data_IF_016419468201
#
_entry.id   IF_016419468201
#
_cell.length_a   1.000
_cell.length_b   1.000
_cell.length_c   1.000
_cell.angle_alpha   90.00
_cell.angle_beta   90.00
_cell.angle_gamma   90.00
#
_symmetry.space_group_name_H-M   'P 1'
#
loop_
_entity.id
_entity.type
_entity.pdbx_description
1 polymer ?
#
# COMPACT_ATOMS: atom_id res chain seq x y z
N UNK A 1 -17.80 5.06 17.64
CA UNK A 1 -16.42 3.57 17.42
C UNK A 1 -15.86 4.11 16.43
N UNK A 2 -14.64 3.77 16.49
CA UNK A 2 -13.61 4.15 15.21
C UNK A 2 -13.73 2.79 14.24
N UNK A 3 -14.53 2.82 13.54
CA UNK A 3 -14.69 1.40 12.61
C UNK A 3 -15.70 2.49 11.53
N UNK A 4 -15.07 2.17 10.53
CA UNK A 4 -16.16 1.74 9.54
C UNK A 4 -16.36 0.52 8.79
N UNK A 5 -17.31 0.39 8.75
CA UNK A 5 -17.83 -1.02 7.91
C UNK A 5 -18.43 -0.70 6.21
N UNK A 6 -17.60 -1.61 5.28
CA UNK A 6 -17.71 -1.13 4.19
C UNK A 6 -18.23 -2.35 3.40
N UNK A 7 -18.96 -2.40 2.52
CA UNK A 7 -19.93 -3.12 1.59
C UNK A 7 -19.92 -2.47 0.44
N UNK A 8 -19.29 -3.88 -0.83
CA UNK A 8 -19.76 -3.41 -1.76
C UNK A 8 -20.25 -3.45 -2.63
N UNK A 9 -21.36 -2.94 -3.22
CA UNK A 9 -22.74 -3.35 -4.19
C UNK A 9 -22.44 -3.64 -5.75
N UNK A 10 -22.83 -4.95 -5.96
CA UNK A 10 -22.69 -5.35 -7.49
C UNK A 10 -23.92 -4.90 -7.86
N UNK A 11 -23.97 -4.79 -9.45
CA UNK A 11 -25.30 -4.46 -10.54
C UNK A 11 -26.50 -5.27 -9.96
N UNK A 12 -26.36 -6.21 -9.68
CA UNK A 12 -27.44 -7.05 -9.99
C UNK A 12 -28.10 -7.55 -8.19
N UNK A 13 -27.27 -6.63 -7.43
CA UNK A 13 -28.22 -6.95 -6.30
C UNK A 13 -28.90 -6.00 -5.35
N UNK A 14 -29.63 -6.91 -4.73
CA UNK A 14 -30.82 -6.47 -4.24
C UNK A 14 -31.43 -6.56 -3.43
N UNK A 15 -30.54 -7.26 -2.62
CA UNK A 15 -31.64 -7.58 -1.02
C UNK A 15 -30.56 -6.62 0.42
N UNK A 16 -30.80 -5.55 0.37
CA UNK A 16 -30.43 -5.21 1.88
C UNK A 16 -30.52 -4.37 3.21
N UNK A 17 -30.87 -6.15 3.54
CA UNK A 17 -31.09 -6.20 5.11
C UNK A 17 -30.08 -6.36 5.66
N UNK A 18 -28.82 -6.63 5.43
CA UNK A 18 -27.78 -6.51 6.28
C UNK A 18 -27.39 -4.83 6.60
N UNK A 19 -27.81 -3.99 6.00
CA UNK A 19 -27.57 -2.63 6.60
C UNK A 19 -28.50 -1.98 7.00
N UNK A 20 -29.71 -2.74 7.27
CA UNK A 20 -30.99 -2.68 8.50
C UNK A 20 -30.17 -3.27 9.69
N UNK A 21 -29.86 -4.19 9.75
CA UNK A 21 -29.09 -5.24 10.52
C UNK A 21 -27.80 -4.55 11.40
N UNK A 22 -27.45 -4.13 10.80
CA UNK A 22 -25.76 -3.18 11.11
C UNK A 22 -26.16 -1.86 11.74
N UNK A 23 -27.12 -0.85 11.32
CA UNK A 23 -27.50 0.26 11.91
C UNK A 23 -28.28 -0.44 13.13
N UNK A 24 -29.23 -1.88 13.61
CA UNK A 24 -29.69 -1.78 14.49
C UNK A 24 -28.69 -1.93 15.40
N UNK A 25 -27.57 -3.06 15.09
CA UNK A 25 -26.51 -3.53 15.84
C UNK A 25 -25.13 -2.75 16.15
N UNK A 26 -24.76 -1.93 15.23
CA UNK A 26 -23.62 -1.39 15.40
C UNK A 26 -23.75 0.04 15.22
N UNK A 27 -24.30 0.25 16.29
CA UNK A 27 -24.65 2.34 16.49
C UNK A 27 -23.56 2.70 16.68
N UNK A 28 -23.32 4.24 15.61
CA UNK A 28 -22.31 4.88 15.86
C UNK A 28 -21.04 4.23 15.40
N UNK A 29 -21.27 3.14 14.68
CA UNK A 29 -20.04 2.83 13.20
C UNK A 29 -20.71 3.35 12.01
N UNK A 30 -19.95 4.22 11.06
CA UNK A 30 -19.67 4.24 10.27
C UNK A 30 -19.89 3.59 8.66
N UNK A 31 -21.41 3.65 7.98
CA UNK A 31 -21.32 2.47 6.80
C UNK A 31 -21.38 3.40 5.60
N UNK A 32 -20.25 2.67 4.74
CA UNK A 32 -19.86 2.95 3.80
C UNK A 32 -20.57 1.75 2.81
N UNK A 33 -21.53 2.60 2.04
CA UNK A 33 -21.38 1.45 0.71
C UNK A 33 -20.68 1.92 -0.45
N UNK A 34 -20.26 1.22 -1.58
CA UNK A 34 -19.42 1.61 -2.66
C UNK A 34 -20.09 0.43 -3.75
N UNK A 35 -21.10 0.93 -4.48
CA UNK A 35 -21.83 0.91 -5.45
C UNK A 35 -21.53 0.89 -7.09
N UNK A 36 -22.11 -0.15 -8.08
CA UNK A 36 -21.74 -0.23 -8.95
C UNK A 36 -23.10 0.76 -9.77
N UNK A 37 -22.56 1.81 -10.73
CA UNK A 37 -23.48 2.88 -10.89
C UNK A 37 -24.92 2.05 -11.65
N UNK A 38 -24.73 1.68 -12.45
CA UNK A 38 -25.55 0.72 -13.16
C UNK A 38 -26.79 -0.39 -12.54
N UNK A 39 -26.90 -0.16 -10.74
CA UNK A 39 -27.46 -0.60 -9.56
C UNK A 39 -28.90 0.11 -10.09
N UNK A 40 -29.76 -0.17 -10.19
CA UNK A 40 -31.22 0.96 -10.17
C UNK A 40 -31.89 0.66 -8.84
N UNK A 41 -31.99 -0.83 -8.20
CA UNK A 41 -32.46 -1.00 -7.20
C UNK A 41 -31.66 -0.76 -5.51
N UNK A 42 -30.69 -0.26 -5.56
CA UNK A 42 -30.05 0.55 -4.65
C UNK A 42 -30.30 2.61 -4.58
N UNK A 43 -30.53 2.86 -6.01
CA UNK A 43 -31.37 4.30 -6.25
C UNK A 43 -32.38 3.92 -5.55
N UNK A 44 -33.26 3.87 -5.83
CA UNK A 44 -34.40 3.40 -4.89
C UNK A 44 -34.62 3.25 -3.53
N UNK A 45 -33.82 2.75 -3.55
CA UNK A 45 -33.88 2.08 -1.63
C UNK A 45 -33.74 3.35 -1.07
N UNK A 46 -34.11 3.87 0.26
CA UNK A 46 -34.15 4.23 1.36
C UNK A 46 -33.18 3.67 2.43
N UNK A 47 -31.75 4.13 2.09
CA UNK A 47 -30.69 3.27 2.73
C UNK A 47 -30.39 4.69 4.21
N UNK A 48 -29.91 3.45 5.28
CA UNK A 48 -29.74 4.48 6.12
C UNK A 48 -28.20 4.55 6.59
N UNK A 49 -27.59 4.79 5.69
CA UNK A 49 -26.24 4.98 5.58
C UNK A 49 -25.26 6.22 6.06
N UNK A 50 -24.04 5.70 6.13
CA UNK A 50 -23.28 7.54 6.45
C UNK A 50 -22.81 7.86 4.85
N UNK A 51 -22.33 6.94 3.91
CA UNK A 51 -22.11 7.55 2.75
C UNK A 51 -22.22 6.33 1.50
N UNK A 52 -22.88 6.98 0.54
CA UNK A 52 -23.07 6.04 -0.68
C UNK A 52 -22.28 6.63 -1.63
N UNK A 53 -21.55 6.13 -2.71
CA UNK A 53 -20.59 5.71 -3.57
C UNK A 53 -20.91 5.12 -4.69
N UNK A 54 -20.68 5.66 -5.92
CA UNK A 54 -21.01 4.97 -7.06
C UNK A 54 -19.96 5.01 -8.24
N UNK A 55 -19.26 3.54 -8.27
CA UNK A 55 -18.43 3.52 -9.06
C UNK A 55 -18.78 2.91 -11.06
N UNK A 56 -18.35 3.45 -11.90
CA UNK A 56 -18.15 2.76 -13.35
C UNK A 56 -16.77 1.91 -13.15
N UNK A 57 -17.69 0.83 -13.78
CA UNK A 57 -17.00 -0.40 -14.02
C UNK A 57 -16.38 -1.19 -12.99
N UNK A 58 -17.33 -1.23 -11.94
CA UNK A 58 -17.03 -1.63 -11.08
C UNK A 58 -16.54 -2.92 -10.71
N UNK A 59 -15.40 -3.51 -10.20
CA UNK A 59 -14.79 -5.07 -9.89
C UNK A 59 -14.96 -4.98 -7.94
N UNK A 60 -15.03 -5.79 -7.16
CA UNK A 60 -15.08 -6.04 -5.82
C UNK A 60 -13.99 -5.07 -5.28
N UNK A 61 -12.91 -5.23 -6.00
CA UNK A 61 -11.66 -5.28 -5.63
C UNK A 61 -11.99 -3.11 -5.03
N UNK A 62 -11.77 -2.78 -6.24
CA UNK A 62 -12.26 -1.31 -7.13
C UNK A 62 -13.24 -0.92 -5.74
N UNK A 63 -14.46 -1.62 -5.52
CA UNK A 63 -15.69 -1.13 -4.34
C UNK A 63 -14.94 -1.04 -2.83
N UNK A 64 -13.86 -1.72 -2.86
CA UNK A 64 -13.93 -2.10 -1.41
C UNK A 64 -12.42 -1.29 -1.24
N UNK A 65 -11.44 -1.04 -2.30
CA UNK A 65 -10.67 0.08 -1.75
C UNK A 65 -11.04 1.24 -1.93
N UNK A 66 -12.11 1.46 -2.46
CA UNK A 66 -12.71 2.97 -2.29
C UNK A 66 -13.70 3.45 -1.51
N UNK A 67 -14.17 2.39 -0.81
CA UNK A 67 -14.75 2.51 0.35
C UNK A 67 -13.87 2.46 1.83
N UNK A 68 -12.33 1.83 1.59
CA UNK A 68 -11.16 2.02 2.52
C UNK A 68 -10.69 3.68 2.40
N UNK A 69 -10.76 4.20 1.22
CA UNK A 69 -10.07 5.58 0.93
C UNK A 69 -11.08 6.64 1.24
N UNK A 70 -12.43 6.46 1.14
CA UNK A 70 -13.52 6.93 2.20
C UNK A 70 -14.07 6.92 3.23
N UNK A 71 -13.43 5.88 3.92
CA UNK A 71 -13.65 5.73 6.04
C UNK A 71 -12.66 7.01 6.55
N UNK A 72 -13.34 7.81 7.28
CA UNK A 72 -13.07 8.54 8.36
C UNK A 72 -12.35 7.92 9.56
N UNK A 73 -12.70 6.42 9.92
CA UNK A 73 -12.15 5.76 11.22
C UNK A 73 -10.80 4.55 10.83
N UNK A 74 -10.28 4.55 12.28
CA UNK A 74 -9.12 4.05 11.84
C UNK A 74 -9.34 2.65 11.45
N UNK A 75 -10.06 2.16 11.50
CA UNK A 75 -10.49 0.52 11.32
C UNK A 75 -11.37 0.30 10.76
N UNK A 76 -11.24 -0.36 9.62
CA UNK A 76 -11.93 -1.28 8.61
C UNK A 76 -12.50 -2.76 8.94
N UNK A 77 -14.14 -3.01 8.56
CA UNK A 77 -14.45 -3.71 8.40
C UNK A 77 -15.07 -4.07 6.96
N UNK A 78 -14.51 -5.15 6.39
CA UNK A 78 -15.11 -5.75 4.96
C UNK A 78 -16.26 -6.86 5.18
N UNK A 79 -17.56 -6.88 4.21
CA UNK A 79 -18.41 -7.18 4.34
C UNK A 79 -19.26 -7.22 3.03
N UNK A 80 -19.72 -8.33 2.76
CA UNK A 80 -20.09 -8.66 1.58
C UNK A 80 -21.92 -8.66 1.74
N UNK A 81 -22.52 -8.33 1.36
CA UNK A 81 -23.97 -7.61 1.24
C UNK A 81 -24.81 -8.86 1.77
N UNK A 82 -24.44 -10.05 1.25
CA UNK A 82 -25.00 -11.46 1.85
C UNK A 82 -24.44 -11.64 2.87
N UNK A 83 -24.16 -11.39 3.78
CA UNK A 83 -23.79 -11.40 5.12
C UNK A 83 -24.45 -11.09 5.92
N UNK A 84 -24.99 -12.39 7.17
CA UNK A 84 -25.58 -12.03 8.18
C UNK A 84 -24.86 -11.72 9.67
N UNK A 85 -24.88 -10.68 10.38
CA UNK A 85 -24.05 -10.82 11.83
C UNK A 85 -24.36 -10.99 12.65
N UNK A 86 -25.54 -11.64 13.19
CA UNK A 86 -26.18 -11.96 13.93
C UNK A 86 -25.58 -12.14 15.15
N UNK A 87 -24.74 -13.16 14.95
CA UNK A 87 -23.76 -13.75 16.32
C UNK A 87 -22.86 -12.55 16.68
N UNK A 88 -22.37 -11.62 16.08
CA UNK A 88 -20.94 -10.59 16.39
C UNK A 88 -21.96 -9.64 17.48
N UNK A 89 -21.07 -9.16 17.87
CA UNK A 89 -21.39 -8.13 19.01
C UNK A 89 -20.78 -6.89 18.83
N UNK A 90 -20.73 -5.69 19.57
CA UNK A 90 -19.76 -4.96 19.35
C UNK A 90 -18.33 -4.75 19.72
N UNK A 91 -18.51 -6.00 21.08
CA UNK A 91 -17.63 -6.09 21.83
C UNK A 91 -16.65 -7.18 20.83
N UNK A 92 -16.78 -8.10 20.14
CA UNK A 92 -15.88 -8.68 19.07
C UNK A 92 -15.25 -7.52 18.39
N UNK A 93 -15.91 -6.85 18.11
CA UNK A 93 -14.67 -6.09 17.27
C UNK A 93 -13.98 -4.65 17.82
N UNK A 94 -13.79 -4.76 18.87
CA UNK A 94 -13.00 -4.20 19.83
C UNK A 94 -11.38 -4.76 20.12
N UNK A 95 -10.47 -4.35 20.57
CA UNK A 95 -8.99 -4.55 21.01
C UNK A 95 -8.32 -4.95 20.02
N UNK A 96 -8.12 -4.38 18.69
CA UNK A 96 -7.56 -4.92 17.01
C UNK A 96 -6.42 -4.67 17.68
N UNK A 97 -5.39 -5.46 17.84
CA UNK A 97 -3.87 -5.37 16.91
C UNK A 97 -3.55 -4.69 15.71
N UNK A 98 -3.17 -3.54 15.86
CA UNK A 98 -2.62 -2.42 15.03
C UNK A 98 -2.10 -3.47 13.36
N UNK A 99 -1.34 -4.85 14.11
CA UNK A 99 -0.34 -5.01 13.18
C UNK A 99 -1.20 -6.50 12.47
N UNK A 100 -2.35 -6.98 12.86
CA UNK A 100 -3.46 -7.60 13.23
C UNK A 100 -3.97 -8.21 11.91
N UNK A 101 -4.60 -8.84 11.14
CA UNK A 101 -6.39 -9.40 10.21
C UNK A 101 -6.85 -10.01 11.27
N UNK A 102 -7.74 -9.57 11.24
CA UNK A 102 -8.81 -10.33 12.02
C UNK A 102 -10.00 -10.81 10.96
N UNK A 103 -10.54 -12.28 11.22
CA UNK A 103 -11.32 -12.87 10.11
C UNK A 103 -12.12 -13.80 11.36
N UNK A 104 -13.42 -14.20 10.64
CA UNK A 104 -14.31 -14.63 11.11
C UNK A 104 -14.68 -16.35 10.94
N UNK A 105 -15.56 -17.08 11.53
CA UNK A 105 -15.80 -18.57 11.26
C UNK A 105 -17.26 -18.56 9.92
N UNK A 106 -16.98 -19.53 9.16
CA UNK A 106 -18.45 -19.10 8.35
C UNK A 106 -19.43 -19.87 8.71
N UNK A 107 -20.50 -19.68 8.74
CA UNK A 107 -21.71 -20.99 8.07
C UNK A 107 -22.76 -20.14 7.09
N UNK A 108 -23.53 -21.26 6.51
CA UNK A 108 -23.93 -21.25 5.89
C UNK A 108 -25.78 -20.91 5.74
N UNK A 109 -26.57 -20.17 5.33
CA UNK A 109 -27.52 -20.45 5.17
C UNK A 109 -28.73 -21.23 5.24
N UNK A 110 -27.98 -21.86 4.22
CA UNK A 110 -28.71 -23.50 3.69
C UNK A 110 -27.53 -24.78 5.10
N UNK A 111 -28.42 -25.20 6.07
CA UNK A 111 -28.09 -26.73 6.70
C UNK A 111 -27.13 -27.81 5.83
N UNK A 112 -27.41 -27.66 4.60
CA UNK A 112 -26.95 -29.16 3.57
C UNK A 112 -25.51 -28.47 3.33
N UNK A 113 -24.97 -27.26 3.28
CA UNK A 113 -24.05 -26.93 2.96
C UNK A 113 -22.75 -26.90 4.60
N UNK A 114 -23.24 -27.23 5.77
CA UNK A 114 -22.06 -27.21 6.66
C UNK A 114 -21.10 -27.92 6.30
N UNK A 115 -20.75 -28.87 5.86
CA UNK A 115 -20.01 -29.78 5.27
C UNK A 115 -18.25 -28.78 4.62
N UNK A 116 -18.96 -28.41 4.01
CA UNK A 116 -18.28 -26.87 2.93
C UNK A 116 -18.25 -25.59 3.84
N UNK A 117 -18.80 -24.99 5.23
CA UNK A 117 -18.08 -24.67 5.79
C UNK A 117 -17.35 -24.94 6.96
N UNK A 118 -17.44 -26.16 7.29
CA UNK A 118 -16.45 -27.22 8.17
C UNK A 118 -15.30 -26.97 7.11
N UNK A 119 -15.02 -27.46 6.12
CA UNK A 119 -13.56 -27.42 5.48
C UNK A 119 -13.63 -25.75 5.16
N UNK A 120 -14.25 -25.09 4.77
CA UNK A 120 -13.92 -23.53 4.57
C UNK A 120 -12.81 -23.25 6.19
N UNK A 121 -13.58 -23.29 7.44
CA UNK A 121 -13.23 -23.13 9.13
C UNK A 121 -11.62 -23.99 9.00
N UNK A 122 -11.92 -25.40 8.87
CA UNK A 122 -10.39 -25.98 8.67
C UNK A 122 -9.43 -25.71 8.28
N UNK A 123 -9.82 -24.79 6.88
CA UNK A 123 -8.45 -24.06 5.95
C UNK A 123 -8.05 -23.09 7.08
N UNK A 124 -9.15 -22.15 7.76
CA UNK A 124 -8.70 -20.97 7.81
C UNK A 124 -7.57 -21.51 9.55
N UNK A 125 -8.51 -21.97 10.04
CA UNK A 125 -7.95 -22.44 11.46
C UNK A 125 -6.53 -23.12 11.48
N UNK A 126 -6.37 -24.07 10.18
CA UNK A 126 -5.06 -24.86 10.10
C UNK A 126 -3.91 -23.98 9.52
N UNK A 127 -4.39 -23.55 8.31
CA UNK A 127 -3.44 -22.82 7.40
C UNK A 127 -3.35 -21.66 7.11
N UNK A 128 -4.30 -20.44 7.96
CA UNK A 128 -4.41 -19.01 7.68
C UNK A 128 -4.89 -18.72 6.73
N UNK A 129 -5.92 -19.19 6.15
CA UNK A 129 -6.44 -18.48 4.91
C UNK A 129 -7.70 -18.66 4.79
N UNK A 130 -8.16 -17.75 5.24
CA UNK A 130 -9.77 -17.14 5.14
C UNK A 130 -9.95 -16.97 3.58
N UNK A 131 -10.98 -16.36 3.65
CA UNK A 131 -11.64 -16.04 2.25
C UNK A 131 -12.72 -14.71 2.49
N UNK A 132 -12.92 -14.11 1.56
CA UNK A 132 -14.12 -12.34 1.68
C UNK A 132 -15.41 -13.30 2.30
N UNK A 133 -15.58 -13.72 2.34
CA UNK A 133 -16.90 -15.07 2.44
C UNK A 133 -17.18 -14.63 4.49
N UNK A 134 -15.82 -14.63 4.75
CA UNK A 134 -15.24 -14.60 6.21
C UNK A 134 -15.24 -13.30 6.83
N UNK A 135 -15.34 -12.58 5.81
CA UNK A 135 -15.18 -10.94 6.43
C UNK A 135 -13.29 -10.85 7.27
N UNK A 136 -13.06 -9.53 6.38
CA UNK A 136 -11.80 -8.97 7.30
C UNK A 136 -11.81 -7.60 7.94
N UNK A 137 -11.09 -7.77 8.97
CA UNK A 137 -11.30 -6.71 10.09
C UNK A 137 -9.79 -6.22 10.44
N UNK A 138 -9.27 -4.78 10.06
CA UNK A 138 -8.36 -4.29 10.12
C UNK A 138 -7.85 -2.93 10.69
N UNK A 139 -6.81 -2.72 10.83
CA UNK A 139 -6.56 -1.18 11.23
C UNK A 139 -6.39 -0.66 9.68
N UNK A 140 -7.18 0.49 9.22
CA UNK A 140 -6.59 1.11 7.74
C UNK A 140 -5.07 1.37 7.55
N UNK A 141 -4.87 1.61 8.42
CA UNK A 141 -2.88 1.50 8.36
C UNK A 141 -2.32 0.42 8.20
N UNK A 142 -2.75 -0.56 8.36
CA UNK A 142 -2.30 -1.87 7.69
C UNK A 142 -3.00 -2.54 6.49
N UNK A 143 -3.85 -1.79 6.22
CA UNK A 143 -4.34 -2.32 4.88
C UNK A 143 -4.04 -1.73 3.98
N UNK A 144 -3.28 -0.14 4.04
CA UNK A 144 -2.97 0.66 3.34
C UNK A 144 -1.24 0.35 3.00
N UNK A 145 -0.81 -0.26 4.22
CA UNK A 145 0.57 -0.90 4.14
C UNK A 145 0.65 -2.23 3.25
N UNK A 146 -0.22 -3.05 3.42
CA UNK A 146 -0.39 -4.53 2.30
C UNK A 146 -0.93 -3.79 1.07
N UNK A 147 -1.32 -2.53 1.09
CA UNK A 147 -1.78 -2.04 -0.60
C UNK A 147 -2.94 -2.48 -0.77
N UNK A 148 -4.04 -2.57 -0.10
CA UNK A 148 -5.14 -2.79 -0.55
C UNK A 148 -5.29 -4.42 -1.33
N UNK A 149 -6.55 -4.15 -2.10
CA UNK A 149 -7.12 -5.38 -2.71
C UNK A 149 -6.45 -5.02 -4.19
N UNK A 150 -6.04 -5.81 -5.09
CA UNK A 150 -5.85 -5.91 -6.13
C UNK A 150 -6.44 -5.70 -7.39
N UNK A 151 -6.80 -4.34 -8.09
CA UNK A 151 -8.08 -4.18 -8.83
C UNK A 151 -7.82 -4.83 -10.03
N UNK A 152 -6.38 -5.22 -10.51
CA UNK A 152 -6.28 -5.88 -11.73
C UNK A 152 -7.00 -7.14 -12.00
N UNK A 153 -7.49 -8.03 -10.85
CA UNK A 153 -8.19 -9.15 -10.45
C UNK A 153 -9.52 -9.29 -10.80
N UNK A 154 -10.12 -9.57 -11.68
CA UNK A 154 -11.43 -9.87 -11.92
C UNK A 154 -12.31 -10.94 -10.79
N UNK A 155 -11.64 -11.55 -10.19
CA UNK A 155 -11.98 -12.28 -9.06
C UNK A 155 -10.92 -13.06 -8.75
N UNK A 156 -10.94 -13.44 -7.13
CA UNK A 156 -9.94 -13.82 -6.05
C UNK A 156 -9.03 -12.62 -5.30
N UNK A 157 -9.58 -11.27 -5.46
CA UNK A 157 -8.80 -10.50 -4.69
C UNK A 157 -8.44 -11.05 -3.35
N UNK A 158 -9.41 -11.48 -2.59
CA UNK A 158 -9.67 -11.97 -1.46
C UNK A 158 -8.41 -12.91 -1.22
N UNK A 159 -8.56 -13.97 -2.16
CA UNK A 159 -7.73 -14.92 -1.92
C UNK A 159 -5.79 -14.34 -2.22
N UNK A 160 -5.76 -13.12 -3.21
CA UNK A 160 -4.19 -12.58 -3.48
C UNK A 160 -4.45 -11.98 -2.04
N UNK A 161 -5.15 -11.19 -1.93
CA UNK A 161 -4.91 -10.43 -0.31
C UNK A 161 -4.43 -10.95 0.71
N UNK A 162 -5.18 -12.14 1.32
CA UNK A 162 -4.01 -13.50 2.46
C UNK A 162 -3.30 -13.81 1.96
N UNK A 163 -2.86 -14.10 0.64
CA UNK A 163 -1.38 -14.68 0.35
C UNK A 163 -0.62 -13.76 0.47
N UNK A 164 -0.67 -12.26 -0.13
CA UNK A 164 0.04 -10.92 0.63
C UNK A 164 0.23 -10.77 1.84
N UNK A 165 -0.75 -10.63 2.99
CA UNK A 165 -0.52 -10.85 4.26
C UNK A 165 0.43 -11.99 4.96
N UNK A 166 0.21 -13.19 3.98
CA UNK A 166 1.25 -14.16 4.50
C UNK A 166 2.71 -14.10 4.51
N UNK A 167 2.65 -13.57 3.02
CA UNK A 167 4.29 -13.26 2.50
C UNK A 167 5.01 -11.86 3.16
N UNK A 168 3.94 -11.10 4.15
CA UNK A 168 4.35 -10.33 4.56
C UNK A 168 4.14 -10.27 5.86
N UNK A 169 4.05 -11.87 6.69
CA UNK A 169 4.46 -12.27 7.87
C UNK A 169 3.63 -11.57 9.05
N UNK A 170 2.31 -10.88 8.40
CA UNK A 170 1.23 -10.32 9.03
C UNK A 170 0.36 -11.48 9.56
N UNK A 171 -0.04 -11.43 11.13
CA UNK A 171 -0.48 -11.93 11.72
C UNK A 171 -1.77 -12.26 11.95
N UNK A 172 -2.47 -13.24 11.51
CA UNK A 172 -4.13 -13.48 11.73
C UNK A 172 -4.84 -13.93 12.96
N UNK A 173 -5.91 -13.45 13.08
CA UNK A 173 -6.33 -13.78 14.38
C UNK A 173 -7.99 -14.55 13.86
N UNK A 174 -8.45 -15.19 14.64
CA UNK A 174 -9.82 -15.94 14.12
C UNK A 174 -10.61 -15.55 15.53
N UNK A 175 -11.76 -14.92 15.10
CA UNK A 175 -12.87 -14.11 15.75
C UNK A 175 -13.60 -15.74 16.06
N UNK A 176 -13.72 -16.01 17.39
CA UNK A 176 -14.49 -17.93 17.37
C UNK A 176 -16.11 -17.16 17.32
N UNK A 177 -16.55 -15.99 16.67
CA UNK A 177 -18.02 -15.60 16.02
C UNK A 177 -18.11 -16.44 14.90
N UNK A 178 -19.54 -16.75 14.12
CA UNK A 178 -19.70 -16.71 12.60
C UNK A 178 -20.25 -15.54 11.97
N UNK A 179 -19.78 -15.97 10.53
CA UNK A 179 -20.92 -14.66 10.01
C UNK A 179 -21.41 -15.92 9.22
N UNK A 180 -22.73 -15.70 8.74
CA UNK A 180 -23.54 -16.29 7.83
C UNK A 180 -23.75 -16.07 6.50
N UNK A 181 -23.45 -16.85 5.24
CA UNK A 181 -23.24 -16.08 4.31
C UNK A 181 -24.33 -17.03 3.28
N UNK A 182 -24.79 -16.26 1.96
CA UNK A 182 -25.63 -16.80 1.43
C UNK A 182 -25.06 -18.52 0.20
N UNK A 183 -25.29 -19.37 0.61
CA UNK A 183 -25.39 -20.57 0.03
C UNK A 183 -25.62 -20.80 -2.03
N UNK A 184 -26.13 -19.65 -2.20
CA UNK A 184 -26.60 -19.51 -3.63
C UNK A 184 -26.02 -20.35 -4.45
N UNK A 185 -24.40 -20.00 -4.45
CA UNK A 185 -23.74 -20.42 -5.29
C UNK A 185 -23.33 -21.74 -5.43
N UNK A 186 -23.74 -22.63 -4.28
CA UNK A 186 -23.69 -23.63 -4.21
C UNK A 186 -25.01 -24.95 -4.53
N UNK A 187 -25.67 -24.10 -5.13
CA UNK A 187 -27.01 -24.95 -5.84
C UNK A 187 -27.27 -25.82 -6.32
N UNK A 188 -26.58 -25.56 -7.62
CA UNK A 188 -26.61 -26.35 -9.04
C UNK A 188 -25.26 -27.70 -8.55
N UNK A 189 -23.97 -27.56 -7.98
CA UNK A 189 -23.21 -28.25 -7.78
C UNK A 189 -21.79 -28.41 -6.87
N UNK A 190 -22.73 -28.51 -5.70
CA UNK A 190 -21.28 -27.93 -4.74
C UNK A 190 -20.57 -28.72 -4.32
N UNK A 191 -20.04 -29.93 -5.14
CA UNK A 191 -18.75 -30.73 -5.05
C UNK A 191 -17.61 -29.98 -6.45
N UNK A 192 -18.82 -29.75 -7.00
CA UNK A 192 -17.91 -29.25 -8.48
C UNK A 192 -17.17 -27.73 -8.26
N UNK A 193 -17.92 -26.97 -7.45
CA UNK A 193 -17.52 -25.53 -7.17
C UNK A 193 -16.56 -25.91 -5.67
N UNK A 194 -16.46 -26.52 -5.32
CA UNK A 194 -15.67 -26.66 -3.99
C UNK A 194 -14.26 -27.42 -4.46
N UNK A 195 -14.23 -28.10 -5.59
CA UNK A 195 -13.22 -28.52 -6.36
C UNK A 195 -12.54 -27.45 -7.04
N UNK A 196 -13.40 -26.98 -7.47
CA UNK A 196 -12.61 -25.28 -8.72
C UNK A 196 -12.38 -24.60 -7.41
N UNK A 197 -13.04 -24.44 -6.07
CA UNK A 197 -12.39 -22.98 -5.69
C UNK A 197 -10.99 -23.45 -4.97
N UNK A 198 -10.63 -24.75 -4.63
CA UNK A 198 -9.76 -25.44 -3.82
C UNK A 198 -8.26 -25.97 -4.83
N UNK A 199 -8.53 -26.10 -6.26
CA UNK A 199 -7.80 -25.96 -7.16
C UNK A 199 -7.57 -24.27 -7.08
N UNK A 200 -8.12 -23.55 -7.55
CA UNK A 200 -7.57 -22.02 -7.32
C UNK A 200 -6.69 -21.60 -6.52
N UNK A 201 -7.15 -22.13 -4.90
CA UNK A 201 -6.71 -21.82 -4.24
C UNK A 201 -5.22 -22.39 -3.92
N UNK A 202 -4.90 -23.70 -4.45
CA UNK A 202 -3.31 -24.44 -4.66
C UNK A 202 -3.06 -23.54 -5.76
N UNK A 203 -3.05 -23.08 -6.95
CA UNK A 203 -2.39 -22.17 -7.41
C UNK A 203 -2.24 -21.37 -7.56
N UNK A 204 -2.60 -20.86 -6.79
CA UNK A 204 -2.06 -19.15 -6.02
C UNK A 204 -1.12 -19.67 -4.91
N UNK A 205 -1.64 -20.56 -3.90
CA UNK A 205 -0.61 -21.05 -3.21
C UNK A 205 0.69 -21.13 -3.40
N UNK A 206 1.13 -22.29 -4.91
CA UNK A 206 2.16 -22.35 -5.45
C UNK A 206 2.50 -21.08 -5.90
N UNK A 207 2.08 -19.85 -6.53
CA UNK A 207 2.47 -18.80 -7.12
C UNK A 207 3.13 -18.15 -5.85
N UNK A 208 2.88 -17.79 -5.01
CA UNK A 208 2.57 -16.78 -3.42
C UNK A 208 3.70 -17.48 -2.75
N UNK A 209 3.80 -19.01 -2.28
CA UNK A 209 4.91 -19.21 -1.56
C UNK A 209 6.41 -19.01 -1.78
N UNK A 210 6.49 -18.76 -3.56
CA UNK A 210 8.10 -18.56 -3.97
C UNK A 210 8.66 -17.15 -3.62
N UNK A 211 7.85 -16.11 -3.03
CA UNK A 211 7.67 -15.07 -3.17
C UNK A 211 7.45 -14.06 -1.14
N UNK A 212 8.29 -15.07 -0.85
CA UNK A 212 8.29 -14.60 0.73
C UNK A 212 8.95 -13.19 1.00
N UNK A 213 8.39 -11.88 1.29
CA UNK A 213 9.00 -10.71 1.19
C UNK A 213 10.08 -10.80 2.30
N UNK A 214 11.04 -10.23 1.76
CA UNK A 214 12.35 -9.94 3.36
C UNK A 214 12.37 -8.49 3.41
N UNK A 215 11.84 -7.64 2.56
CA UNK A 215 12.38 -6.11 2.75
C UNK A 215 10.90 -5.38 2.65
N UNK A 216 10.50 -4.41 3.25
CA UNK A 216 9.74 -2.77 2.34
C UNK A 216 10.79 -1.93 2.22
N UNK A 217 10.21 -1.53 1.33
CA UNK A 217 10.88 -0.87 0.24
C UNK A 217 9.92 0.67 0.44
N UNK A 218 9.78 1.66 1.09
CA UNK A 218 8.81 2.80 0.93
C UNK A 218 9.95 3.64 -0.06
N UNK A 219 8.87 4.11 -1.30
CA UNK A 219 9.56 5.02 -2.19
C UNK A 219 8.88 6.69 -2.09
N UNK A 220 8.99 7.58 -1.44
CA UNK A 220 8.59 8.52 -1.24
C UNK A 220 8.51 9.72 -2.65
N UNK A 221 7.18 10.08 -3.50
CA UNK A 221 7.42 10.49 -4.25
C UNK A 221 6.60 11.86 -4.52
N UNK A 222 6.34 12.94 -5.15
CA UNK A 222 5.65 14.03 -4.81
C UNK A 222 4.88 14.24 -6.32
N UNK A 223 3.72 14.73 -6.56
CA UNK A 223 3.26 14.99 -7.28
C UNK A 223 3.75 16.26 -8.27
N UNK A 224 4.22 15.54 -9.52
CA UNK A 224 4.84 16.31 -10.26
C UNK A 224 4.68 17.45 -10.94
N UNK A 225 2.75 17.92 -11.08
CA UNK A 225 2.02 18.69 -11.00
C UNK A 225 1.97 19.66 -9.93
N UNK A 226 2.18 19.32 -8.66
CA UNK A 226 1.99 19.82 -7.89
C UNK A 226 2.58 20.76 -7.41
N UNK A 227 2.20 22.23 -6.80
CA UNK A 227 2.96 23.79 -6.66
C UNK A 227 4.34 23.38 -5.48
N UNK A 228 3.76 22.64 -4.65
CA UNK A 228 4.33 22.25 -3.55
C UNK A 228 5.80 21.57 -3.85
N UNK A 229 6.13 20.32 -5.13
CA UNK A 229 6.73 19.77 -5.86
C UNK A 229 7.95 20.97 -6.40
N UNK A 230 9.10 20.38 -5.84
CA UNK A 230 10.24 21.62 -6.36
C UNK A 230 10.33 22.56 -6.53
N UNK A 231 9.55 23.29 -5.35
CA UNK A 231 8.84 24.91 -4.71
C UNK A 231 10.23 26.06 -4.95
N UNK A 232 11.21 25.32 -5.03
CA UNK A 232 12.67 26.29 -4.69
C UNK A 232 12.91 26.47 -6.35
N UNK A 233 12.91 25.68 -7.05
CA UNK A 233 12.96 24.90 -8.70
C UNK A 233 11.78 26.20 -9.61
N UNK A 234 10.63 25.95 -8.81
CA UNK A 234 9.61 26.71 -9.30
C UNK A 234 9.76 28.23 -9.35
N UNK A 235 10.31 29.31 -8.33
CA UNK A 235 10.34 30.43 -8.34
C UNK A 235 11.60 30.79 -9.37
N UNK A 236 12.50 30.19 -10.57
CA UNK A 236 12.72 30.70 -11.50
C UNK A 236 12.81 29.83 -12.52
N UNK A 237 12.29 28.75 -12.67
CA UNK A 237 11.94 27.93 -13.74
C UNK A 237 10.77 27.93 -13.71
N UNK A 238 10.00 27.63 -15.66
CA UNK A 238 8.95 27.37 -15.85
C UNK A 238 7.85 26.22 -14.96
N UNK A 239 6.92 25.98 -14.93
CA UNK A 239 6.00 25.00 -14.00
C UNK A 239 6.44 24.08 -15.38
N UNK A 240 6.26 24.17 -16.36
CA UNK A 240 5.98 23.13 -17.37
C UNK A 240 7.42 22.53 -17.40
N UNK A 241 8.73 23.08 -17.22
CA UNK A 241 10.12 22.52 -17.23
C UNK A 241 9.77 21.93 -16.02
N UNK A 242 9.71 22.39 -14.56
CA UNK A 242 10.15 21.62 -13.58
C UNK A 242 8.93 20.06 -13.39
N UNK A 243 7.59 20.49 -14.40
CA UNK A 243 7.04 18.91 -14.04
C UNK A 243 7.55 17.78 -14.84
N UNK A 244 8.09 18.35 -16.22
CA UNK A 244 9.12 17.36 -17.05
C UNK A 244 9.87 17.00 -16.32
N UNK A 245 10.74 17.85 -15.69
CA UNK A 245 12.09 17.54 -15.16
C UNK A 245 11.76 16.33 -13.68
N UNK A 246 10.76 16.55 -13.47
CA UNK A 246 10.02 15.80 -12.18
C UNK A 246 9.63 14.34 -12.48
N UNK A 247 8.99 14.39 -13.71
CA UNK A 247 8.46 12.86 -14.06
C UNK A 247 9.89 12.13 -14.94
N UNK A 248 11.09 13.32 -15.04
CA UNK A 248 12.40 12.18 -15.54
C UNK A 248 12.71 10.95 -14.54
N UNK A 249 13.04 11.97 -13.64
CA UNK A 249 13.49 11.62 -12.01
C UNK A 249 12.84 10.20 -11.69
N UNK A 250 11.25 10.74 -11.54
CA UNK A 250 10.17 9.33 -11.28
C UNK A 250 10.67 8.24 -12.54
N UNK A 251 10.80 8.99 -13.60
CA UNK A 251 11.03 7.88 -14.62
C UNK A 251 12.04 6.81 -14.22
N UNK A 252 13.72 7.53 -13.76
CA UNK A 252 14.74 6.98 -13.41
C UNK A 252 14.63 6.30 -12.51
N UNK A 253 13.61 6.15 -11.59
CA UNK A 253 13.52 5.80 -10.62
C UNK A 253 12.47 4.35 -10.41
N UNK A 254 11.28 4.33 -11.42
CA UNK A 254 10.88 3.63 -11.74
C UNK A 254 11.66 2.50 -12.58
N UNK A 255 12.43 2.70 -13.16
CA UNK A 255 12.83 1.35 -14.11
C UNK A 255 14.28 1.15 -13.21
N UNK A 256 15.00 2.12 -12.41
CA UNK A 256 16.08 1.54 -11.75
C UNK A 256 15.22 0.24 -10.71
N UNK A 257 14.40 0.47 -10.04
CA UNK A 257 13.40 -0.57 -9.41
C UNK A 257 12.82 -1.74 -9.96
N UNK A 258 12.19 -1.47 -10.97
CA UNK A 258 12.08 -2.43 -12.00
C UNK A 258 13.35 -3.52 -12.42
N UNK A 259 14.67 -3.09 -12.56
CA UNK A 259 15.72 -3.58 -12.84
C UNK A 259 16.23 -4.37 -11.57
N UNK A 260 16.21 -4.04 -9.82
CA UNK A 260 16.37 -4.64 -9.12
C UNK A 260 16.69 -6.45 -9.18
N UNK A 261 17.44 -6.65 -8.87
CA UNK A 261 17.85 -8.08 -8.37
C UNK A 261 16.93 -8.76 -7.71
N UNK A 262 16.48 -8.10 -6.60
CA UNK A 262 16.02 -8.85 -5.31
C UNK A 262 14.70 -8.09 -5.47
N UNK A 263 13.93 -7.80 -6.24
CA UNK A 263 12.71 -7.32 -6.26
C UNK A 263 11.47 -8.29 -5.81
N UNK A 264 11.79 -9.64 -6.06
CA UNK A 264 10.80 -10.45 -5.55
C UNK A 264 10.27 -10.50 -4.03
N UNK A 265 11.68 -10.54 -3.76
CA UNK A 265 11.83 -9.77 -2.49
C UNK A 265 11.33 -8.77 -1.41
N UNK A 266 11.01 -7.66 -2.15
CA UNK A 266 10.74 -6.55 -1.88
C UNK A 266 9.14 -6.34 -2.14
N UNK A 267 8.66 -5.81 -0.52
CA UNK A 267 7.22 -5.33 -1.03
C UNK A 267 6.95 -3.61 -1.24
N UNK A 268 6.92 -3.17 -2.20
CA UNK A 268 6.94 -1.99 -2.84
C UNK A 268 5.55 -1.14 -1.81
N UNK A 269 5.93 0.41 -1.46
CA UNK A 269 5.06 0.87 -0.52
C UNK A 269 5.68 2.27 -1.68
N UNK A 270 3.99 2.53 -2.29
CA UNK A 270 4.60 4.46 -2.53
C UNK A 270 3.89 5.29 -1.19
N UNK A 271 4.72 6.53 -1.15
CA UNK A 271 4.18 7.07 -0.46
C UNK A 271 4.32 8.54 -1.03
N UNK A 272 3.14 9.49 -1.23
CA UNK A 272 2.64 10.43 -1.63
C UNK A 272 1.98 11.54 -0.98
N UNK A 273 2.87 12.66 -1.01
CA UNK A 273 2.16 13.36 -0.55
C UNK A 273 1.10 14.37 -1.70
N UNK A 274 -0.29 14.53 -1.11
CA UNK A 274 -1.63 15.19 -1.68
C UNK A 274 -1.43 14.73 -3.39
N UNK A 275 -1.98 13.45 -3.76
CA UNK A 275 -2.35 13.36 -5.34
C UNK A 275 -4.05 13.39 -5.10
N UNK A 276 -4.32 14.02 -6.27
CA UNK A 276 -5.34 13.09 -6.34
C UNK A 276 -6.08 11.85 -7.38
N UNK A 277 -6.63 10.95 -6.82
CA UNK A 277 -6.61 9.60 -6.99
C UNK A 277 -7.29 8.99 -8.32
N UNK A 278 -7.37 10.07 -9.41
CA UNK A 278 -7.48 9.89 -10.86
C UNK A 278 -5.82 10.15 -11.53
N UNK A 279 -5.02 10.96 -10.91
CA UNK A 279 -3.39 11.02 -10.98
C UNK A 279 -2.49 10.13 -10.59
N UNK A 280 -3.19 8.88 -9.41
CA UNK A 280 -2.29 8.00 -8.87
C UNK A 280 -2.86 6.98 -9.59
N UNK A 281 -3.78 6.81 -10.28
CA UNK A 281 -4.39 5.67 -11.02
C UNK A 281 -3.44 5.78 -12.10
N UNK A 282 -2.94 6.88 -12.61
CA UNK A 282 -2.13 7.06 -14.08
C UNK A 282 -0.71 6.61 -13.81
N UNK A 283 -0.05 6.99 -12.19
CA UNK A 283 0.74 6.59 -11.99
C UNK A 283 1.00 4.40 -11.27
N UNK A 284 -0.02 4.49 -11.30
CA UNK A 284 -0.39 2.99 -10.58
C UNK A 284 0.45 1.85 -11.42
N UNK A 285 0.07 2.13 -12.38
CA UNK A 285 0.78 0.71 -13.07
C UNK A 285 2.06 0.70 -12.83
N UNK A 286 2.91 1.34 -12.48
CA UNK A 286 4.55 1.40 -12.02
C UNK A 286 4.71 0.60 -10.61
N UNK A 287 3.66 0.65 -9.76
CA UNK A 287 4.26 0.50 -8.65
C UNK A 287 2.87 -0.23 -8.23
N UNK A 288 2.97 -1.21 -7.32
CA UNK A 288 1.57 -2.39 -6.31
C UNK A 288 2.07 -1.61 -5.37
N UNK A 289 1.21 -0.73 -5.08
CA UNK A 289 0.52 -0.45 -3.40
C UNK A 289 -0.03 0.80 -3.35
N UNK A 290 -0.43 1.09 -2.29
CA UNK A 290 -1.47 1.98 -1.61
C UNK A 290 -0.55 3.13 -1.41
N UNK A 291 -1.27 4.40 -0.92
CA UNK A 291 -0.67 5.49 -0.08
C UNK A 291 -0.78 5.31 1.50
N UNK A 292 0.18 5.19 2.12
CA UNK A 292 -0.38 5.71 3.65
C UNK A 292 -0.48 7.51 3.97
N UNK A 293 -1.55 7.72 4.89
CA UNK A 293 -2.29 8.94 5.16
C UNK A 293 -1.30 10.18 5.35
N UNK A 294 -1.89 11.08 4.83
CA UNK A 294 -0.94 12.40 4.57
C UNK A 294 -1.02 13.44 5.71
N UNK A 295 -1.24 13.36 6.59
CA UNK A 295 -1.93 14.18 7.56
C UNK A 295 -0.92 14.37 8.25
N UNK A 296 0.08 14.32 8.33
CA UNK A 296 0.98 13.92 9.33
C UNK A 296 2.44 14.30 8.62
N UNK A 297 3.09 14.88 9.45
CA UNK A 297 4.73 15.23 8.50
C UNK A 297 5.72 13.91 8.05
N UNK A 298 6.77 14.35 6.93
CA UNK A 298 7.00 13.23 6.60
C UNK A 298 7.87 11.98 7.62
N UNK A 299 8.69 12.74 8.45
CA UNK A 299 8.89 12.03 9.33
C UNK A 299 8.30 11.08 10.13
N UNK A 300 7.08 11.41 10.34
CA UNK A 300 6.30 10.46 11.19
C UNK A 300 5.63 9.48 9.94
N UNK A 301 5.49 10.47 8.79
CA UNK A 301 5.46 9.12 7.76
C UNK A 301 6.14 8.01 7.47
N UNK A 302 7.77 8.29 7.86
CA UNK A 302 8.85 7.82 7.82
C UNK A 302 9.24 6.30 8.92
N UNK A 303 8.85 7.34 10.04
CA UNK A 303 8.59 6.64 11.20
C UNK A 303 7.32 5.17 11.32
N UNK A 304 6.39 5.65 11.16
CA UNK A 304 5.18 4.69 10.96
C UNK A 304 5.08 3.68 10.03
N UNK A 305 6.29 3.99 8.87
CA UNK A 305 6.43 2.70 7.89
C UNK A 305 7.42 1.98 8.26
N UNK A 306 8.45 2.38 8.63
CA UNK A 306 9.78 1.95 9.48
C UNK A 306 9.02 0.82 10.65
N UNK A 307 8.13 1.24 11.63
CA UNK A 307 7.65 0.25 12.71
C UNK A 307 7.25 -1.15 12.08
N UNK A 308 5.83 -0.47 11.00
CA UNK A 308 5.20 -1.62 10.42
C UNK A 308 5.98 -2.83 9.47
N UNK A 309 7.36 -2.19 9.09
CA UNK A 309 8.05 -2.83 8.50
C UNK A 309 8.99 -4.01 9.04
N UNK A 310 9.53 -3.18 10.30
CA UNK A 310 10.53 -3.83 11.17
C UNK A 310 9.14 -5.55 11.64
N UNK A 311 8.26 -4.67 12.61
CA UNK A 311 7.13 -5.84 13.24
C UNK A 311 6.99 -6.93 12.09
N UNK A 312 6.97 -6.59 10.79
CA UNK A 312 6.67 -7.46 9.85
C UNK A 312 7.39 -8.28 9.33
N UNK A 313 8.36 -7.71 8.54
CA UNK A 313 9.18 -8.58 7.03
C UNK A 313 10.98 -8.39 8.05
N UNK A 314 10.96 -7.49 9.36
CA UNK A 314 12.42 -7.21 10.49
C UNK A 314 12.99 -6.21 9.18
N UNK A 315 12.62 -6.01 8.49
CA UNK A 315 13.74 -4.87 7.43
C UNK A 315 13.00 -3.80 6.73
N UNK A 316 13.65 -2.88 6.62
CA UNK A 316 13.31 -1.28 5.95
C UNK A 316 13.69 -0.56 4.84
N UNK A 317 13.47 -0.22 4.00
CA UNK A 317 14.35 0.53 3.15
C UNK A 317 13.11 1.95 2.85
N UNK A 318 13.96 3.05 2.63
CA UNK A 318 13.18 4.16 2.67
C UNK A 318 14.25 5.17 1.36
N UNK A 319 13.44 5.25 0.37
CA UNK A 319 13.91 5.85 -0.93
C UNK A 319 13.42 7.11 -1.63
N UNK A 320 14.02 8.18 -1.85
CA UNK A 320 13.39 9.43 -2.37
C UNK A 320 13.82 9.51 -3.84
N UNK A 321 12.48 10.34 -4.50
CA UNK A 321 12.60 10.09 -5.81
C UNK A 321 13.92 11.38 -6.37
N UNK A 322 14.31 12.29 -5.66
CA UNK A 322 14.83 13.01 -6.54
C UNK A 322 16.57 13.04 -6.22
N UNK A 323 17.03 11.73 -7.16
CA UNK A 323 18.28 11.42 -7.25
C UNK A 323 18.42 10.95 -8.84
N UNK A 324 18.90 11.50 -9.60
CA UNK A 324 18.54 11.06 -10.80
C UNK A 324 19.47 10.19 -11.45
N UNK A 325 21.16 10.50 -10.34
CA UNK A 325 21.93 9.90 -10.81
C UNK A 325 22.16 8.79 -10.24
N UNK A 326 21.36 8.21 -9.08
CA UNK A 326 21.30 6.93 -8.29
C UNK A 326 21.23 5.41 -9.48
N UNK A 327 21.93 4.97 -9.32
CA UNK A 327 22.02 3.44 -9.84
C UNK A 327 21.45 2.44 -9.48
N UNK A 328 21.03 1.51 -10.61
CA UNK A 328 20.58 0.00 -9.95
C UNK A 328 21.72 -1.05 -8.99
N UNK A 329 22.94 -1.08 -9.85
CA UNK A 329 23.58 -1.19 -8.65
C UNK A 329 23.95 -0.89 -7.43
N UNK A 330 24.22 0.44 -7.20
CA UNK A 330 24.60 1.24 -5.98
C UNK A 330 23.38 0.90 -5.11
N UNK A 331 21.48 0.58 -5.57
CA UNK A 331 20.65 0.12 -4.87
C UNK A 331 20.51 -1.52 -4.60
N UNK A 332 21.29 -2.30 -5.23
CA UNK A 332 21.22 -3.50 -4.92
C UNK A 332 22.05 -4.47 -4.28
N UNK A 333 23.51 -3.29 -4.32
CA UNK A 333 24.51 -3.40 -3.69
C UNK A 333 23.69 -3.24 -1.97
N UNK A 334 23.22 -2.25 -1.94
CA UNK A 334 22.55 -1.43 -0.06
C UNK A 334 21.78 -2.21 -0.14
N UNK A 335 20.75 -3.28 -0.56
CA UNK A 335 19.83 -3.80 -0.26
C UNK A 335 19.88 -5.38 0.03
N UNK A 336 21.27 -5.45 -0.49
CA UNK A 336 22.09 -7.15 -0.01
C UNK A 336 22.41 -6.98 1.22
N UNK A 337 22.69 -5.77 1.42
CA UNK A 337 23.95 -5.72 2.58
C UNK A 337 23.38 -6.48 3.88
N UNK A 338 24.20 -7.69 4.43
CA UNK A 338 23.66 -8.11 5.49
C UNK A 338 24.56 -6.81 6.76
N UNK A 339 22.89 -6.51 7.84
CA UNK A 339 23.35 -5.59 8.58
C UNK A 339 23.19 -6.02 10.21
N UNK A 340 23.98 -6.22 10.86
CA UNK A 340 24.20 -6.47 12.69
C UNK A 340 23.18 -5.50 13.28
N UNK A 341 22.16 -5.23 13.40
CA UNK A 341 21.49 -4.56 13.59
C UNK A 341 21.66 -3.06 13.67
N UNK A 342 21.59 -2.56 12.77
CA UNK A 342 21.70 -1.27 12.55
C UNK A 342 21.48 -1.08 11.12
N UNK A 343 21.65 0.18 10.46
CA UNK A 343 21.23 1.26 9.64
C UNK A 343 22.35 1.43 8.60
N UNK A 344 21.82 1.69 7.27
CA UNK A 344 22.63 2.31 6.24
C UNK A 344 22.20 3.29 5.42
N UNK A 345 22.68 4.17 5.10
CA UNK A 345 22.46 5.55 4.25
C UNK A 345 23.21 6.14 3.10
N UNK A 346 22.72 6.34 2.04
CA UNK A 346 23.30 7.64 1.19
C UNK A 346 22.70 8.57 1.37
N UNK A 347 23.81 9.70 1.82
CA UNK A 347 23.59 11.15 2.35
C UNK A 347 23.48 12.02 1.20
N UNK A 348 22.53 12.91 1.38
CA UNK A 348 22.64 14.22 0.15
C UNK A 348 23.73 15.86 0.86
N UNK A 349 23.85 15.90 -0.70
CA UNK A 349 24.83 17.37 -0.11
C UNK A 349 24.42 18.37 0.81
N UNK A 350 23.04 18.22 0.89
CA UNK A 350 22.25 19.15 1.69
C UNK A 350 22.09 19.06 3.11
N UNK A 351 22.64 17.53 3.58
CA UNK A 351 23.08 17.00 4.92
C UNK A 351 21.80 16.33 4.84
N UNK A 352 20.50 15.56 4.40
CA UNK A 352 19.86 14.73 4.15
C UNK A 352 20.24 13.34 3.52
N UNK A 353 19.18 12.52 3.54
CA UNK A 353 19.21 11.03 2.64
C UNK A 353 18.83 10.90 1.75
N UNK A 354 19.21 10.25 0.63
CA UNK A 354 18.07 9.76 -0.39
C UNK A 354 17.86 8.21 0.15
N UNK A 355 18.21 7.95 0.68
CA UNK A 355 18.55 6.19 0.34
C UNK A 355 18.82 5.58 1.93
N UNK A 356 18.08 4.86 2.59
CA UNK A 356 18.03 4.57 3.87
C UNK A 356 17.61 2.68 3.79
N UNK A 357 18.72 2.02 4.45
CA UNK A 357 17.91 0.68 4.99
C UNK A 357 18.33 0.26 6.31
N UNK A 358 17.53 -0.09 7.34
CA UNK A 358 17.76 -0.71 8.47
C UNK A 358 17.32 -1.76 9.00
N UNK A 359 17.21 -2.52 9.65
CA UNK A 359 16.81 -3.77 10.44
C UNK A 359 16.78 -3.72 12.18
N UNK A 360 17.09 -1.75 12.60
CA UNK A 360 17.17 -1.59 13.99
C UNK A 360 16.32 -0.86 14.19
N UNK A 361 15.15 -1.44 15.01
CA UNK A 361 13.82 -0.79 16.14
C UNK A 361 14.22 0.55 16.52
N UNK A 362 15.32 1.22 17.02
CA UNK A 362 15.73 2.75 17.51
C UNK A 362 15.41 3.54 15.96
N UNK A 363 15.50 3.23 14.85
CA UNK A 363 15.21 3.97 13.98
C UNK A 363 13.56 4.43 13.62
N UNK A 364 12.88 3.74 14.40
CA UNK A 364 11.38 4.56 14.47
C UNK A 364 11.46 5.59 14.80
N UNK A 365 11.72 5.48 16.35
CA UNK A 365 12.12 6.44 17.56
C UNK A 365 12.90 8.14 16.61
N UNK A 366 13.95 7.24 16.28
CA UNK A 366 15.07 8.47 15.43
C UNK A 366 14.08 9.27 14.39
N UNK A 367 13.36 8.65 13.76
CA UNK A 367 12.41 8.81 12.53
C UNK A 367 12.14 10.25 13.11
N UNK A 368 11.00 9.54 14.05
CA UNK A 368 10.06 10.52 14.44
C UNK A 368 10.19 11.61 14.95
N UNK A 369 11.55 11.80 15.69
CA UNK A 369 12.16 13.23 16.34
C UNK A 369 12.75 14.17 15.57
N UNK A 370 13.09 13.71 14.68
CA UNK A 370 14.02 14.60 13.37
C UNK A 370 13.39 15.56 12.62
N UNK A 371 13.72 16.94 12.55
CA UNK A 371 13.03 18.00 11.60
C UNK A 371 13.45 17.68 9.90
N UNK A 372 12.37 17.38 9.74
CA UNK A 372 12.87 16.85 7.76
C UNK A 372 12.63 17.94 7.43
N UNK A 373 13.56 18.26 6.05
CA UNK A 373 13.89 19.20 5.22
C UNK A 373 14.89 19.88 5.41
N UNK A 374 15.84 19.76 6.59
CA UNK A 374 16.81 20.23 7.37
C UNK A 374 18.49 20.02 6.98
N UNK A 375 19.61 20.72 7.04
CA UNK A 375 20.38 20.23 6.41
C UNK A 375 21.41 19.38 7.66
N UNK A 376 20.82 19.24 8.88
CA UNK A 376 21.21 18.75 10.15
C UNK A 376 20.31 17.37 9.95
N UNK A 377 19.53 16.75 9.30
CA UNK A 377 19.08 15.55 9.40
C UNK A 377 19.75 14.10 9.41
N UNK A 378 20.87 14.00 8.51
CA UNK A 378 22.11 13.21 9.06
C UNK A 378 22.98 13.57 10.25
N UNK A 379 22.83 14.57 10.98
CA UNK A 379 23.89 14.70 11.97
C UNK A 379 23.15 13.89 12.99
N UNK A 380 21.43 14.30 13.10
CA UNK A 380 20.74 14.00 13.86
C UNK A 380 20.52 12.10 14.12
N UNK A 381 20.53 11.74 13.08
CA UNK A 381 20.49 10.23 13.05
C UNK A 381 21.51 10.10 13.67
N UNK A 382 22.68 10.63 13.14
CA UNK A 382 24.05 9.48 13.90
C UNK A 382 24.23 9.86 15.55
N UNK A 383 23.55 10.94 15.96
CA UNK A 383 23.45 11.10 17.26
C UNK A 383 22.62 9.88 17.95
N UNK A 384 21.03 9.63 17.31
CA UNK A 384 19.97 8.91 17.63
C UNK A 384 21.05 7.47 17.54
N UNK A 385 21.22 6.66 16.77
CA UNK A 385 21.28 5.56 16.11
C UNK A 385 22.93 5.17 16.51
N UNK A 386 22.81 3.97 17.60
CA UNK A 386 23.91 3.70 17.84
C UNK A 386 25.32 2.66 16.91
N UNK A 387 24.06 2.09 15.55
CA UNK A 387 24.98 1.46 14.52
C UNK A 387 24.77 1.82 13.21
N UNK A 388 25.30 2.77 12.88
CA UNK A 388 25.16 3.77 11.62
C UNK A 388 26.27 3.43 10.34
N UNK A 389 26.10 2.86 9.24
CA UNK A 389 27.26 3.17 8.18
C UNK A 389 26.55 4.41 7.19
N UNK A 390 27.30 4.99 6.57
CA UNK A 390 27.20 5.74 5.85
C UNK A 390 28.24 5.55 4.70
N UNK A 391 27.48 5.95 2.78
CA UNK A 391 27.97 5.91 2.06
C UNK A 391 29.14 6.47 1.88
N UNK A 392 30.46 6.04 1.08
CA UNK A 392 31.40 7.23 0.45
C UNK A 392 30.88 8.12 -0.28
N UNK A 393 29.74 7.27 -1.04
CA UNK A 393 29.30 8.15 -2.31
C UNK A 393 28.48 9.43 -1.27
N UNK A 394 28.27 10.81 -2.09
CA UNK A 394 27.45 11.53 -1.40
C UNK A 394 26.66 12.22 -2.62
N UNK A 395 25.27 11.90 -2.42
CA UNK A 395 24.31 12.19 -3.55
C UNK A 395 24.17 13.30 -3.43
N UNK A 396 23.52 14.09 -5.06
CA UNK A 396 22.96 15.68 -5.42
C UNK A 396 21.41 15.02 -5.41
N UNK A 397 20.62 15.45 -4.47
CA UNK A 397 19.10 15.94 -4.73
C UNK A 397 18.90 17.02 -5.72
N UNK A 398 17.91 17.43 -6.65
CA UNK A 398 18.36 18.40 -7.55
C UNK A 398 16.93 19.21 -6.70
N UNK A 399 17.26 19.91 -5.50
CA UNK A 399 16.13 20.99 -5.22
C UNK A 399 16.35 22.37 -6.04
N UNK A 400 17.63 22.92 -6.01
CA UNK A 400 18.04 23.99 -6.07
C UNK A 400 18.58 24.17 -7.83
N UNK A 401 18.46 25.49 -8.27
CA UNK A 401 19.20 25.90 -9.98
C UNK A 401 20.83 25.14 -9.59
N UNK A 402 21.63 24.96 -8.63
CA UNK A 402 22.57 24.84 -8.27
C UNK A 402 23.00 23.42 -8.16
N UNK A 403 21.78 22.64 -7.59
CA UNK A 403 21.94 21.03 -7.52
C UNK A 403 21.47 20.61 -8.86
N UNK A 404 20.80 21.32 -9.51
CA UNK A 404 20.49 20.58 -11.03
C UNK A 404 21.49 20.91 -12.09
N UNK A 405 22.01 21.83 -12.09
CA UNK A 405 23.71 22.29 -12.32
C UNK A 405 24.62 20.84 -12.21
N UNK A 406 24.87 20.59 -10.86
CA UNK A 406 25.70 19.55 -10.36
C UNK A 406 24.89 17.95 -10.90
N UNK A 407 23.88 17.79 -10.79
CA UNK A 407 23.08 16.74 -11.69
C UNK A 407 23.41 16.59 -13.04
N UNK A 408 23.77 17.65 -14.01
CA UNK A 408 23.60 17.89 -15.54
C UNK A 408 24.98 17.67 -15.70
N UNK A 409 26.33 17.97 -14.31
CA UNK A 409 27.56 17.63 -14.93
C UNK A 409 27.94 16.11 -14.84
N UNK A 410 27.33 15.92 -13.34
CA UNK A 410 27.44 14.32 -13.02
C UNK A 410 26.88 13.40 -14.05
N UNK A 411 25.59 13.75 -15.14
CA UNK A 411 25.03 12.94 -16.06
C UNK A 411 25.80 13.34 -17.48
N UNK A 412 26.73 14.74 -17.46
CA UNK A 412 27.34 14.65 -18.51
C UNK A 412 28.88 13.66 -18.33
N UNK A 413 29.51 13.59 -17.33
CA UNK A 413 30.45 12.79 -17.00
C UNK A 413 30.51 11.23 -17.31
N UNK A 414 29.02 10.97 -16.59
CA UNK A 414 28.79 9.56 -16.69
C UNK A 414 27.67 9.42 -18.31
N UNK A 415 28.20 10.04 -18.94
CA UNK A 415 27.53 9.57 -20.48
C UNK A 415 27.00 8.24 -20.81
N UNK A 416 28.47 7.37 -20.77
CA UNK A 416 28.75 6.19 -21.53
C UNK A 416 28.40 5.55 -20.94
N UNK A 417 27.98 5.30 -19.49
CA UNK A 417 27.40 4.59 -18.33
C UNK A 417 25.70 4.68 -17.84
N UNK A 418 25.17 5.83 -18.27
CA UNK A 418 23.39 5.80 -18.56
C UNK A 418 22.66 5.20 -19.15
N UNK A 419 21.53 4.85 -18.04
CA UNK A 419 20.49 3.97 -18.42
C UNK A 419 19.96 4.81 -19.13
N UNK A 420 18.99 4.53 -20.39
CA UNK A 420 17.93 5.14 -21.38
C UNK A 420 17.10 6.44 -20.84
N UNK A 421 16.81 6.14 -19.76
CA UNK A 421 16.00 7.52 -18.90
C UNK A 421 16.97 8.28 -18.37
N UNK A 422 18.46 8.02 -17.92
CA UNK A 422 18.73 8.92 -17.50
C UNK A 422 19.25 9.92 -19.06
N UNK A 423 19.71 9.02 -19.85
CA UNK A 423 20.14 9.68 -21.25
C UNK A 423 19.20 10.58 -21.70
N UNK A 424 17.96 10.17 -21.53
CA UNK A 424 16.53 11.15 -22.18
C UNK A 424 16.52 12.54 -21.35
N UNK A 425 17.13 12.43 -19.91
CA UNK A 425 17.01 13.61 -19.25
C UNK A 425 18.04 14.29 -19.19
N UNK A 426 19.34 13.22 -19.47
CA UNK A 426 20.60 14.71 -20.31
C UNK A 426 20.04 15.23 -21.51
N UNK A 427 19.82 14.90 -22.31
CA UNK A 427 19.46 15.23 -23.46
C UNK A 427 18.11 16.43 -23.51
N UNK A 428 17.53 16.03 -22.24
CA UNK A 428 16.30 17.40 -21.67
C UNK A 428 16.84 18.23 -21.32
N UNK A 429 17.78 17.83 -20.35
CA UNK A 429 18.59 18.92 -20.08
C UNK A 429 19.81 20.02 -20.90
N UNK A 430 20.14 19.46 -21.63
CA UNK A 430 20.81 19.91 -22.74
C UNK A 430 20.49 20.74 -23.40
N UNK A 431 19.25 20.08 -23.86
CA UNK A 431 18.27 21.43 -25.13
C UNK A 431 18.06 22.46 -23.74
N UNK A 432 17.85 22.54 -22.94
CA UNK A 432 17.07 23.52 -21.77
C UNK A 432 18.10 24.51 -21.17
N UNK A 433 19.76 24.20 -21.54
CA UNK A 433 20.83 24.60 -20.89
C UNK A 433 20.84 26.03 -20.69
N UNK A 434 20.24 26.63 -21.02
CA UNK A 434 19.77 28.45 -21.20
C UNK A 434 18.96 28.20 -20.37
N UNK A 435 18.16 28.06 -19.40
CA UNK A 435 17.16 27.98 -18.52
C UNK A 435 17.97 27.84 -17.58
N UNK A 436 18.71 27.27 -17.03
CA UNK A 436 19.21 26.79 -15.52
C UNK A 436 20.96 27.08 -15.64
N UNK A 437 21.32 27.32 -16.85
CA UNK A 437 23.48 27.96 -16.85
C UNK A 437 23.47 29.58 -16.40
#
# INVERSE_FOLDING_TARGET
MDLSIIIPVARRENDFKLIKQLREKFKGCEIIIVCDETNEFIKSAKLQVDQLFFIKNSSRAKALNKGASLSNCKNLWFLHLDSNVEHIQLSDLTGLDEFTVSTFLLEFDQKNCWWIAAGANFRTKTFGIPFGDQSFLMSKKLFNFVGGFDENLSLGEDHEFIWRIKSLNIKLNIINKKIITSAIKYKNNKIYQSLKTLWKTILQAIKFYQQKKTIVLGAFLKDPQSPESKSRLRKVLSDKFVNELNLKFINILNENLKKLKCRKEIHFIKVCRVMDEEKLNSFSNIYQGKFINQDHGLNLIMSDLSKLSLETVGKVALLGSDIPSLKVEELDQALSKRLEKGSYFFSTKDGGFCFMISNDEGVVECLSKIKSSTSTVMQSLTECLNNIEIAKKVFTDADVILDLKKVYEELKFAETNLSDEQKELLSFLKFNEKSFT
#
